data_IF_996888632228
#
_entry.id   IF_996888632228
#
_cell.length_a   1.000
_cell.length_b   1.000
_cell.length_c   1.000
_cell.angle_alpha   90.00
_cell.angle_beta   90.00
_cell.angle_gamma   90.00
#
_symmetry.space_group_name_H-M   'P 1'
#
loop_
_entity.id
_entity.type
_entity.pdbx_description
1 polymer ?
#
# COMPACT_ATOMS: atom_id res chain seq x y z
N UNK A 1 -10.74 19.14 11.05
CA UNK A 1 -9.59 19.35 11.93
C UNK A 1 -9.55 18.84 13.61
N UNK A 2 -10.40 19.73 14.09
CA UNK A 2 -10.53 19.77 15.67
C UNK A 2 -11.34 18.18 16.05
N UNK A 3 -11.89 17.56 15.66
CA UNK A 3 -12.42 16.55 15.33
C UNK A 3 -11.66 14.99 15.68
N UNK A 4 -11.03 15.03 14.13
CA UNK A 4 -9.19 14.30 14.12
C UNK A 4 -8.45 14.31 14.94
N UNK A 5 -8.26 15.42 15.62
CA UNK A 5 -6.60 15.84 16.54
C UNK A 5 -7.72 15.05 17.76
N UNK A 6 -8.59 15.64 18.13
CA UNK A 6 -9.18 15.15 19.40
C UNK A 6 -9.65 13.53 19.27
N UNK A 7 -9.45 12.63 18.34
CA UNK A 7 -9.55 10.95 18.02
C UNK A 7 -8.10 10.63 18.27
N UNK A 8 -7.43 11.24 17.39
CA UNK A 8 -5.77 11.10 18.15
C UNK A 8 -5.44 11.13 19.11
N UNK A 9 -5.67 12.05 19.96
CA UNK A 9 -5.55 12.29 21.46
C UNK A 9 -6.12 11.32 22.14
N UNK A 10 -7.12 10.92 22.24
CA UNK A 10 -7.75 9.72 22.69
C UNK A 10 -7.27 8.69 22.04
N UNK A 11 -6.81 8.40 21.37
CA UNK A 11 -6.11 6.59 20.67
C UNK A 11 -4.84 6.85 21.04
N UNK A 12 -4.12 7.69 21.59
CA UNK A 12 -2.88 7.79 21.84
C UNK A 12 -2.81 8.00 23.49
N UNK A 13 -3.87 8.05 24.30
CA UNK A 13 -4.22 8.12 25.43
C UNK A 13 -4.63 6.27 26.29
N UNK A 14 -5.21 5.68 25.04
CA UNK A 14 -5.71 4.30 25.37
C UNK A 14 -4.00 4.03 25.27
N UNK A 15 -3.43 3.83 24.27
CA UNK A 15 -2.11 3.53 23.93
C UNK A 15 -0.88 3.34 24.60
N UNK A 16 -0.83 4.39 25.89
CA UNK A 16 0.07 4.79 26.82
C UNK A 16 -0.43 3.86 27.92
N UNK A 17 -1.21 3.29 27.76
CA UNK A 17 -2.12 2.28 28.89
C UNK A 17 -2.40 0.73 28.57
N UNK A 18 -1.82 0.65 27.65
CA UNK A 18 -1.91 -1.06 26.80
C UNK A 18 -0.11 -1.44 27.07
N UNK A 19 -0.05 -2.57 27.37
CA UNK A 19 0.97 -3.55 26.79
C UNK A 19 1.74 -3.10 25.54
N UNK A 20 3.42 -2.12 25.63
CA UNK A 20 3.57 -1.67 24.16
C UNK A 20 3.91 -2.86 23.09
N UNK A 21 4.27 -4.47 24.11
CA UNK A 21 4.40 -5.59 22.66
C UNK A 21 3.16 -6.24 22.61
N UNK A 22 1.97 -5.81 22.56
CA UNK A 22 0.95 -6.54 22.55
C UNK A 22 -0.14 -6.57 21.07
N UNK A 23 -1.20 -7.49 20.62
CA UNK A 23 -2.22 -6.71 19.48
C UNK A 23 -2.97 -6.31 19.67
N UNK A 24 -3.42 -5.70 20.84
CA UNK A 24 -3.96 -4.48 21.27
C UNK A 24 -3.24 -2.93 21.12
N UNK A 25 -2.03 -2.96 21.36
CA UNK A 25 -0.98 -1.85 21.00
C UNK A 25 -1.06 -1.70 19.40
N UNK A 26 -0.72 -3.32 18.75
CA UNK A 26 -0.49 -2.93 17.55
C UNK A 26 -2.22 -2.19 16.40
N UNK A 27 -3.16 -2.78 16.85
CA UNK A 27 -4.64 -2.26 16.55
C UNK A 27 -4.73 -0.68 16.66
N UNK A 28 -4.05 -0.15 17.72
CA UNK A 28 -4.27 0.86 18.60
C UNK A 28 -3.61 1.83 17.36
N UNK A 29 -2.33 1.18 17.24
CA UNK A 29 -1.62 2.07 16.24
C UNK A 29 -1.59 2.29 14.56
N UNK A 30 -2.49 1.01 14.47
CA UNK A 30 -3.13 1.18 13.36
C UNK A 30 -4.48 2.05 13.02
N UNK A 31 -5.19 1.83 13.85
CA UNK A 31 -6.13 3.38 13.76
C UNK A 31 -5.40 4.74 14.37
N UNK A 32 -4.16 4.81 15.13
CA UNK A 32 -3.56 6.02 15.02
C UNK A 32 -3.41 6.48 13.64
N UNK A 33 -2.45 5.26 12.58
CA UNK A 33 -1.82 5.69 11.27
C UNK A 33 -3.19 6.20 10.23
N UNK A 34 -4.16 5.34 10.37
CA UNK A 34 -5.25 5.75 9.52
C UNK A 34 -5.58 7.09 9.66
N UNK A 35 -5.42 8.01 11.11
CA UNK A 35 -6.03 8.92 11.28
C UNK A 35 -5.06 10.02 10.39
N UNK A 36 -3.56 9.47 10.59
CA UNK A 36 -2.70 10.38 9.89
C UNK A 36 -2.58 10.55 8.74
N UNK A 37 -2.40 9.14 8.21
CA UNK A 37 -1.95 8.90 6.57
C UNK A 37 -2.64 9.75 5.34
N UNK A 38 -3.46 10.94 5.78
CA UNK A 38 -4.08 11.84 4.99
C UNK A 38 -3.21 13.29 5.15
N UNK A 39 -2.50 13.57 5.81
CA UNK A 39 -2.10 14.67 6.37
C UNK A 39 -0.81 15.50 6.86
N UNK A 40 -0.37 14.02 7.75
CA UNK A 40 0.90 13.89 8.34
C UNK A 40 1.59 12.69 8.19
N UNK A 41 2.39 12.70 6.81
CA UNK A 41 3.16 11.22 6.66
C UNK A 41 4.08 11.00 7.80
N UNK A 42 5.03 11.92 8.42
CA UNK A 42 6.12 11.12 9.20
C UNK A 42 5.28 10.61 10.35
N UNK A 43 4.47 11.07 11.00
CA UNK A 43 3.08 10.33 12.13
C UNK A 43 2.95 9.33 11.53
N UNK A 44 2.32 9.45 10.38
CA UNK A 44 1.65 7.59 9.51
C UNK A 44 2.46 6.78 9.64
N UNK A 45 4.19 7.28 9.50
CA UNK A 45 5.77 6.41 9.22
C UNK A 45 5.90 5.76 10.44
N UNK A 46 6.18 6.73 11.22
CA UNK A 46 6.08 6.47 12.71
C UNK A 46 5.43 5.31 13.06
N UNK A 47 4.06 5.56 13.14
CA UNK A 47 3.16 4.00 13.84
C UNK A 47 3.34 2.89 12.86
N UNK A 48 3.17 3.41 11.73
CA UNK A 48 3.70 1.78 10.69
C UNK A 48 4.75 1.38 11.64
N UNK A 49 6.19 2.19 11.70
CA UNK A 49 7.33 1.35 11.93
C UNK A 49 7.42 0.54 13.82
N UNK A 50 6.32 1.14 14.02
CA UNK A 50 6.24 0.89 15.52
C UNK A 50 5.26 -0.62 15.29
N UNK A 51 4.46 -0.38 14.40
CA UNK A 51 3.71 -1.86 14.30
C UNK A 51 4.47 -2.83 13.70
N UNK A 52 5.45 -2.68 12.79
CA UNK A 52 6.30 -3.94 12.21
C UNK A 52 7.11 -4.08 13.50
N UNK A 53 8.00 -3.10 14.11
CA UNK A 53 8.47 -3.90 15.33
C UNK A 53 7.94 -4.94 16.31
N UNK A 54 6.14 -4.20 16.85
CA UNK A 54 5.34 -5.48 17.27
C UNK A 54 4.96 -6.37 16.83
N UNK A 55 4.60 -6.53 15.71
CA UNK A 55 4.87 -7.72 14.83
C UNK A 55 5.85 -8.73 15.23
N UNK A 56 7.21 -8.58 14.48
CA UNK A 56 8.19 -8.72 15.32
C UNK A 56 8.62 -9.39 16.11
N UNK A 57 8.00 -8.68 17.42
CA UNK A 57 8.17 -9.59 18.74
C UNK A 57 7.31 -10.52 19.05
N UNK A 58 6.17 -10.13 17.70
CA UNK A 58 5.07 -11.33 18.26
C UNK A 58 4.80 -12.23 17.42
N UNK A 59 6.13 -12.43 16.71
CA UNK A 59 6.58 -13.25 15.45
C UNK A 59 5.06 -13.86 14.93
N UNK A 60 4.59 -12.47 14.10
CA UNK A 60 3.30 -12.36 13.45
C UNK A 60 3.88 -11.59 12.00
N UNK A 61 3.80 -12.73 11.23
CA UNK A 61 4.55 -12.57 10.03
C UNK A 61 4.10 -11.71 9.15
N UNK A 62 1.96 -11.88 9.22
CA UNK A 62 1.36 -11.63 8.51
C UNK A 62 1.03 -9.94 9.37
N UNK A 63 1.11 -9.79 9.89
CA UNK A 63 0.81 -8.23 10.44
C UNK A 63 2.10 -7.63 10.14
N UNK A 64 3.49 -8.33 10.35
CA UNK A 64 4.74 -7.72 9.59
C UNK A 64 4.39 -7.30 8.29
N UNK A 65 3.91 -7.96 7.61
CA UNK A 65 3.84 -8.04 5.69
C UNK A 65 3.04 -6.85 5.65
N UNK A 66 1.69 -6.56 5.98
CA UNK A 66 0.84 -5.79 6.11
C UNK A 66 1.02 -4.79 6.55
N UNK A 67 1.72 -4.19 7.90
CA UNK A 67 2.97 -3.35 7.92
C UNK A 67 3.36 -2.45 6.81
N UNK A 68 4.76 -4.08 6.38
CA UNK A 68 5.37 -2.57 5.53
C UNK A 68 4.87 -2.75 4.43
N UNK A 69 3.68 -3.31 3.48
CA UNK A 69 3.01 -3.04 2.32
C UNK A 69 2.30 -1.75 2.31
N UNK A 70 2.04 -1.41 3.51
CA UNK A 70 1.23 0.43 3.80
C UNK A 70 1.97 1.17 4.11
N UNK A 71 3.55 0.77 4.76
CA UNK A 71 4.65 1.63 4.99
C UNK A 71 5.62 2.13 3.29
N UNK A 72 5.03 1.31 2.47
CA UNK A 72 6.31 1.24 1.17
C UNK A 72 5.15 2.04 0.28
N UNK A 73 3.66 1.68 0.30
CA UNK A 73 2.80 2.12 -0.38
C UNK A 73 2.72 4.29 -0.06
N UNK A 74 2.34 4.07 1.48
CA UNK A 74 3.03 5.49 1.67
C UNK A 74 4.25 6.42 1.47
N UNK A 75 5.25 5.33 1.50
CA UNK A 75 6.98 5.91 0.96
C UNK A 75 6.13 6.54 -0.51
N UNK A 76 6.07 5.47 -1.50
CA UNK A 76 5.68 5.69 -2.58
C UNK A 76 4.53 7.23 -2.96
N UNK A 77 3.78 7.03 -2.34
CA UNK A 77 2.72 8.15 -2.71
C UNK A 77 3.59 9.50 -2.19
N UNK A 78 4.85 9.62 -0.94
CA UNK A 78 5.33 10.52 -0.80
C UNK A 78 6.43 11.18 -0.99
N UNK A 79 7.00 10.42 -2.98
CA UNK A 79 8.18 10.54 -3.41
C UNK A 79 8.82 10.20 -3.25
N UNK A 80 9.07 9.46 -1.59
CA UNK A 80 10.64 8.40 -1.31
C UNK A 80 10.60 7.31 -1.75
N UNK A 81 10.58 6.83 -3.39
CA UNK A 81 10.49 5.76 -4.07
C UNK A 81 11.55 4.94 -3.75
N UNK A 82 12.87 4.92 -3.56
CA UNK A 82 14.19 4.31 -2.62
C UNK A 82 13.46 3.43 -1.85
N UNK A 83 13.02 3.87 -0.80
CA UNK A 83 12.34 3.51 0.21
C UNK A 83 11.44 2.58 0.83
N UNK A 84 10.20 3.00 -0.48
CA UNK A 84 9.21 2.46 -0.89
C UNK A 84 9.89 1.00 -1.89
N UNK A 85 10.87 0.93 -2.27
CA UNK A 85 11.55 -0.30 -2.99
C UNK A 85 12.26 -1.20 -2.00
N UNK A 86 13.27 -0.47 -1.10
CA UNK A 86 13.58 -1.44 0.06
C UNK A 86 12.50 -2.01 1.09
N UNK A 87 11.48 -1.17 1.62
CA UNK A 87 10.78 -1.81 2.29
C UNK A 87 9.88 -3.20 1.81
N UNK A 88 9.55 -3.04 -0.13
CA UNK A 88 9.14 -4.08 -0.49
C UNK A 88 10.13 -5.04 -1.23
N UNK A 89 11.17 -5.40 -1.09
CA UNK A 89 12.30 -6.19 -1.14
C UNK A 89 12.29 -7.18 0.22
N UNK A 90 11.98 -6.64 1.83
CA UNK A 90 11.64 -7.34 2.43
C UNK A 90 10.51 -8.04 2.89
N UNK A 91 9.77 -7.85 1.49
CA UNK A 91 8.57 -9.01 1.75
C UNK A 91 8.77 -10.19 0.75
N UNK A 92 9.04 -11.18 1.12
CA UNK A 92 9.16 -12.10 0.17
C UNK A 92 7.74 -12.86 -0.17
N UNK A 93 8.00 -13.22 -1.55
CA UNK A 93 6.76 -13.87 -2.21
C UNK A 93 6.78 -15.03 -1.55
N UNK A 94 7.47 -16.15 -1.44
CA UNK A 94 7.57 -17.42 -1.31
C UNK A 94 6.73 -17.58 0.48
N UNK A 95 7.46 -16.54 0.94
CA UNK A 95 6.93 -16.53 2.45
C UNK A 95 5.52 -15.41 2.88
N UNK A 96 5.33 -14.83 1.92
CA UNK A 96 3.55 -13.92 1.88
C UNK A 96 2.39 -15.22 2.33
N UNK A 97 1.50 -15.07 3.35
CA UNK A 97 0.33 -14.99 3.35
C UNK A 97 -0.77 -15.22 2.46
N UNK A 98 -1.44 -16.13 1.94
CA UNK A 98 -2.53 -15.92 0.82
C UNK A 98 -3.44 -14.73 0.92
N UNK A 99 -3.70 -14.43 2.46
CA UNK A 99 -4.55 -13.47 2.44
C UNK A 99 -3.98 -11.91 2.35
N UNK A 100 -2.68 -11.77 2.05
CA UNK A 100 -2.03 -10.89 1.82
C UNK A 100 -1.93 -10.59 0.27
N UNK A 101 -2.13 -11.92 -0.54
CA UNK A 101 -1.32 -11.43 -1.91
C UNK A 101 -2.30 -10.38 -2.75
N UNK A 102 -3.41 -10.15 -2.56
CA UNK A 102 -3.88 -9.09 -3.19
C UNK A 102 -3.58 -8.13 -2.60
N UNK A 103 -2.97 -7.00 -1.59
CA UNK A 103 -2.42 -6.32 -1.10
C UNK A 103 -0.93 -6.03 -1.31
N UNK A 104 -0.22 -7.35 -1.88
CA UNK A 104 0.90 -7.70 -2.02
C UNK A 104 0.71 -6.84 -3.73
N UNK A 105 -0.04 -7.12 -4.38
CA UNK A 105 0.22 -7.34 -6.09
C UNK A 105 -0.60 -5.43 -6.11
N UNK A 106 -1.09 -5.43 -5.13
CA UNK A 106 -2.07 -3.58 -5.15
C UNK A 106 -0.63 -2.70 -5.12
N UNK A 107 0.24 -2.87 -4.14
CA UNK A 107 1.27 -2.55 -3.42
C UNK A 107 2.58 -2.10 -4.59
N UNK A 108 2.72 -3.60 -4.76
CA UNK A 108 3.40 -3.07 -6.32
C UNK A 108 3.18 -2.64 -7.54
N UNK A 109 1.77 -2.58 -7.71
CA UNK A 109 1.53 -1.72 -9.01
C UNK A 109 1.58 -0.48 -8.53
N UNK A 110 0.86 0.08 -7.46
CA UNK A 110 1.18 1.37 -6.58
C UNK A 110 2.81 1.70 -6.95
N UNK A 111 3.53 1.29 -6.15
CA UNK A 111 4.79 1.63 -5.85
C UNK A 111 5.15 1.76 -7.42
N UNK A 112 5.30 0.63 -8.51
CA UNK A 112 5.88 1.19 -9.99
C UNK A 112 5.37 2.29 -10.95
N UNK A 113 3.84 2.75 -10.68
CA UNK A 113 3.22 3.88 -11.24
C UNK A 113 3.77 4.72 -10.77
N UNK A 114 3.62 5.19 -9.34
CA UNK A 114 4.10 6.09 -8.53
C UNK A 114 5.74 6.65 -9.22
N UNK A 115 6.69 5.82 -9.19
CA UNK A 115 8.25 5.69 -9.79
C UNK A 115 7.97 5.47 -11.49
N UNK A 116 7.29 5.45 -12.33
CA UNK A 116 7.15 5.44 -13.43
C UNK A 116 6.69 6.93 -14.03
N UNK A 117 5.67 7.43 -13.35
CA UNK A 117 4.67 8.40 -13.22
C UNK A 117 5.83 9.98 -13.01
N UNK A 118 6.36 9.77 -12.12
CA UNK A 118 7.66 10.82 -11.62
C UNK A 118 9.00 10.97 -12.43
N UNK A 119 9.28 9.94 -12.97
CA UNK A 119 10.21 10.33 -13.79
C UNK A 119 10.60 10.77 -14.90
N UNK A 120 12.04 11.07 -15.25
CA UNK A 120 11.95 12.14 -16.07
C UNK A 120 13.04 11.23 -17.13
N UNK A 121 13.66 9.99 -16.75
CA UNK A 121 14.55 9.33 -17.75
C UNK A 121 13.76 8.19 -18.42
N UNK A 122 13.48 8.29 -19.77
CA UNK A 122 12.37 7.52 -20.75
C UNK A 122 12.75 5.77 -20.48
N UNK A 123 13.95 5.66 -19.90
CA UNK A 123 14.13 4.02 -19.73
C UNK A 123 13.78 3.44 -18.58
N UNK A 124 13.56 4.54 -17.42
CA UNK A 124 13.75 4.39 -16.04
C UNK A 124 11.66 4.01 -16.57
N UNK A 125 11.14 4.85 -17.27
CA UNK A 125 9.47 5.12 -17.14
C UNK A 125 9.36 3.87 -17.72
N UNK A 126 9.61 3.46 -19.07
CA UNK A 126 9.60 2.20 -19.82
C UNK A 126 9.50 0.56 -18.36
N UNK A 127 10.57 0.99 -17.92
CA UNK A 127 10.83 -0.22 -17.17
C UNK A 127 9.76 -0.45 -15.76
N UNK A 128 9.42 0.87 -15.20
CA UNK A 128 8.47 0.64 -14.08
C UNK A 128 7.32 1.12 -14.69
N UNK A 129 7.01 1.10 -15.66
CA UNK A 129 5.54 1.05 -16.31
C UNK A 129 5.15 -0.63 -17.01
N UNK A 130 6.20 -1.26 -17.45
CA UNK A 130 5.77 -2.52 -17.53
C UNK A 130 6.08 -3.38 -16.13
N UNK A 131 6.36 -3.28 -15.44
CA UNK A 131 6.37 -3.83 -13.78
C UNK A 131 5.15 -3.51 -13.24
N UNK A 132 4.67 -1.86 -13.04
CA UNK A 132 3.47 -1.84 -13.06
C UNK A 132 2.10 -2.57 -13.83
N UNK A 133 1.97 -2.62 -15.16
CA UNK A 133 1.51 -3.48 -15.70
C UNK A 133 0.86 -4.69 -15.29
N UNK A 134 2.37 -5.37 -15.17
CA UNK A 134 2.08 -7.17 -14.41
C UNK A 134 1.60 -7.31 -13.58
N UNK A 135 1.70 -6.52 -12.34
CA UNK A 135 0.75 -6.24 -10.97
C UNK A 135 -0.39 -6.05 -11.16
N UNK A 136 -0.98 -4.99 -12.18
CA UNK A 136 -2.44 -4.97 -12.28
C UNK A 136 -2.81 -5.94 -13.46
N UNK A 137 -2.43 -6.36 -14.43
CA UNK A 137 -3.28 -7.46 -14.88
C UNK A 137 -3.79 -8.81 -13.89
N UNK A 138 -2.21 -9.19 -12.90
CA UNK A 138 -2.40 -10.17 -11.85
C UNK A 138 -4.06 -9.59 -10.74
N UNK A 139 -3.78 -8.73 -10.59
CA UNK A 139 -5.37 -8.09 -9.78
C UNK A 139 -6.24 -8.15 -10.52
N UNK A 140 -6.33 -7.59 -11.83
CA UNK A 140 -7.52 -8.23 -12.42
C UNK A 140 -7.90 -9.45 -12.93
N UNK A 141 -7.15 -10.62 -13.16
CA UNK A 141 -7.46 -11.85 -12.39
C UNK A 141 -7.94 -12.18 -11.10
N UNK A 142 -7.58 -11.86 -10.15
CA UNK A 142 -8.19 -11.41 -8.16
C UNK A 142 -9.10 -11.02 -8.25
N UNK A 143 -9.82 -10.68 -8.91
CA UNK A 143 -11.36 -9.53 -8.74
C UNK A 143 -12.19 -10.63 -9.39
N UNK A 144 -13.47 -10.66 -9.03
CA UNK A 144 -14.48 -10.97 -9.07
C UNK A 144 -14.46 -10.39 -10.46
N UNK A 145 -15.52 -11.38 -11.68
CA UNK A 145 -15.86 -10.57 -13.03
C UNK A 145 -16.29 -9.21 -13.05
N UNK A 146 -17.80 -9.42 -12.04
CA UNK A 146 -18.77 -7.94 -12.08
C UNK A 146 -18.07 -6.95 -11.13
N UNK A 147 -16.94 -6.94 -10.69
CA UNK A 147 -16.16 -6.13 -9.45
C UNK A 147 -15.85 -4.77 -10.40
N UNK A 148 -16.29 -3.65 -10.38
CA UNK A 148 -16.03 -2.38 -10.99
C UNK A 148 -14.46 -2.21 -11.04
N UNK A 149 -13.59 -2.17 -9.97
CA UNK A 149 -12.02 -2.45 -9.44
C UNK A 149 -11.71 -3.30 -11.16
N UNK A 150 -12.14 -4.23 -11.62
CA UNK A 150 -11.18 -5.12 -12.62
C UNK A 150 -11.72 -4.08 -13.93
N UNK A 151 -13.27 -3.73 -13.72
CA UNK A 151 -13.34 -2.84 -14.92
C UNK A 151 -12.52 -2.00 -15.05
N UNK A 152 -12.22 -1.11 -14.36
CA UNK A 152 -11.46 0.17 -14.24
C UNK A 152 -9.65 -0.38 -14.70
N UNK A 153 -9.36 -1.57 -14.20
CA UNK A 153 -7.86 -1.50 -14.45
C UNK A 153 -7.71 -2.37 -15.38
N UNK A 154 -8.97 -2.56 -16.69
CA UNK A 154 -8.58 -3.41 -17.48
C UNK A 154 -8.74 -1.67 -18.75
N UNK A 155 -9.57 -0.97 -18.54
CA UNK A 155 -9.82 0.53 -18.77
C UNK A 155 -7.90 1.00 -19.05
N UNK A 156 -7.85 1.27 -18.08
CA UNK A 156 -6.28 1.29 -17.76
C UNK A 156 -5.20 0.78 -18.25
N UNK A 157 -5.40 -0.33 -18.26
CA UNK A 157 -4.52 -1.22 -19.15
C UNK A 157 -4.38 -0.78 -20.84
N UNK A 158 -5.73 -0.92 -21.00
CA UNK A 158 -6.25 -0.13 -22.91
C UNK A 158 -5.26 0.34 -23.08
N UNK A 159 -5.65 1.92 -22.25
CA UNK A 159 -5.39 3.36 -22.29
C UNK A 159 -4.12 3.51 -22.36
N UNK A 160 -3.46 2.81 -21.57
CA UNK A 160 -1.83 2.86 -21.97
C UNK A 160 -1.46 2.05 -22.89
N UNK A 161 -2.09 0.99 -23.56
CA UNK A 161 -1.59 0.62 -24.74
C UNK A 161 -1.67 0.54 -25.84
N UNK A 162 -2.06 2.28 -25.83
CA UNK A 162 -2.94 3.14 -26.73
C UNK A 162 -4.43 2.57 -27.10
N UNK A 163 -4.89 1.67 -26.80
CA UNK A 163 -6.38 0.87 -27.05
C UNK A 163 -7.63 2.20 -26.80
N UNK A 164 -7.17 3.12 -26.88
CA UNK A 164 -8.49 4.54 -26.40
C UNK A 164 -10.05 4.11 -26.23
N UNK A 165 -10.06 3.58 -27.47
CA UNK A 165 -11.35 3.28 -28.62
C UNK A 165 -12.09 2.19 -27.64
N UNK A 166 -10.99 0.87 -27.36
CA UNK A 166 -11.69 -0.13 -26.80
C UNK A 166 -11.64 0.24 -25.60
N UNK A 167 -11.17 1.02 -24.76
CA UNK A 167 -11.26 1.14 -23.50
C UNK A 167 -12.35 2.28 -23.21
N UNK A 168 -13.01 2.96 -23.94
CA UNK A 168 -14.27 3.61 -23.65
C UNK A 168 -15.65 2.52 -23.78
N UNK A 169 -15.40 1.54 -24.92
CA UNK A 169 -16.39 0.34 -24.94
C UNK A 169 -16.63 -0.16 -23.51
N UNK A 170 -15.94 -0.25 -23.02
CA UNK A 170 -15.76 -1.51 -21.41
C UNK A 170 -16.50 -0.42 -20.33
N UNK A 171 -16.92 0.46 -20.72
CA UNK A 171 -17.72 1.69 -19.68
C UNK A 171 -19.06 1.77 -20.11
N UNK A 172 -19.80 1.31 -21.33
CA UNK A 172 -21.42 1.39 -21.82
C UNK A 172 -21.54 0.21 -21.18
#
# INVERSE_FOLDING_TARGET
KDRREARIRELKGKATKTAPNSIAAYQLNDSIYREYKSYMCDSAVLYLTKNIRIARNLRDQEREYKSKLLLASLHAATGMYQEAIDVLEEVRREDLPVSLTRDYYACKEQVYREISGNSRDPQSIRRYEDKSFVYRDSLAMMLPEDAGKRVELQELALRADGHTDEALRIND
#
